data_IF_803792832026
#
_entry.id   IF_803792832026
#
_cell.length_a   1.000
_cell.length_b   1.000
_cell.length_c   1.000
_cell.angle_alpha   90.00
_cell.angle_beta   90.00
_cell.angle_gamma   90.00
#
_symmetry.space_group_name_H-M   'P 1'
#
loop_
_entity.id
_entity.type
_entity.pdbx_description
1 polymer ?
#
# COMPACT_ATOMS: atom_id res chain seq x y z
N UNK A 1 -2.97 -28.65 -7.00
CA UNK A 1 -2.09 -28.66 -5.98
C UNK A 1 -3.52 -28.00 -4.39
N UNK A 2 -3.38 -28.68 -3.96
CA UNK A 2 -4.36 -28.40 -2.59
C UNK A 2 -3.52 -27.21 -1.65
N UNK A 3 -4.06 -25.79 -2.39
CA UNK A 3 -3.59 -25.12 -1.62
C UNK A 3 -3.90 -24.76 -0.01
N UNK A 4 -3.00 -24.62 0.60
CA UNK A 4 -3.35 -24.07 2.73
C UNK A 4 -3.42 -22.34 2.42
N UNK A 5 -3.98 -22.21 3.78
CA UNK A 5 -4.05 -20.63 4.18
C UNK A 5 -2.92 -20.23 4.56
N UNK A 6 -2.54 -19.12 3.93
CA UNK A 6 -1.64 -18.51 4.09
C UNK A 6 -0.95 -16.93 4.81
N UNK A 7 -2.21 -16.79 5.51
CA UNK A 7 -2.26 -15.18 6.52
C UNK A 7 -3.19 -14.71 5.70
N UNK A 8 -3.00 -13.12 5.88
CA UNK A 8 -3.94 -12.04 6.10
C UNK A 8 -2.75 -10.64 5.78
N UNK A 9 -3.41 -9.88 5.12
CA UNK A 9 -2.70 -8.77 5.00
C UNK A 9 -3.64 -7.51 4.55
N UNK A 10 -3.65 -6.44 5.44
CA UNK A 10 -4.30 -5.32 5.52
C UNK A 10 -3.63 -3.94 4.78
N UNK A 11 -3.58 -3.26 4.39
CA UNK A 11 -3.39 -2.24 3.82
C UNK A 11 -4.30 -0.96 3.90
N UNK A 12 -4.11 0.37 4.09
CA UNK A 12 -4.35 1.98 4.17
C UNK A 12 -3.94 2.23 3.62
N UNK A 13 -4.23 3.26 2.71
CA UNK A 13 -3.08 4.03 1.92
C UNK A 13 -4.24 4.94 1.89
N UNK A 14 -4.07 6.77 2.22
CA UNK A 14 -4.27 8.45 2.50
C UNK A 14 -3.30 8.60 1.47
N UNK A 15 -3.94 9.65 0.39
CA UNK A 15 -3.80 10.60 -0.48
C UNK A 15 -3.85 11.75 -0.39
N UNK A 16 -3.30 12.84 -0.56
CA UNK A 16 -4.03 14.28 -0.99
C UNK A 16 -3.55 14.97 -1.90
N UNK A 17 -4.10 15.50 -3.22
CA UNK A 17 -3.43 16.31 -4.17
C UNK A 17 -3.60 18.36 -3.54
N UNK A 18 -3.02 18.34 -3.70
CA UNK A 18 -2.80 19.95 -3.86
C UNK A 18 -2.94 20.10 -5.43
N UNK A 19 -2.87 21.82 -5.91
CA UNK A 19 -2.64 22.15 -7.35
C UNK A 19 -1.26 21.43 -7.78
N UNK A 20 -0.11 21.54 -7.04
CA UNK A 20 1.34 21.19 -7.54
C UNK A 20 2.22 20.10 -6.86
N UNK A 21 1.20 20.55 -5.65
CA UNK A 21 1.14 18.91 -4.79
C UNK A 21 0.92 17.64 -4.82
N UNK A 22 1.45 16.75 -4.44
CA UNK A 22 0.82 15.24 -4.12
C UNK A 22 1.42 14.49 -3.40
N UNK A 23 0.88 14.49 -1.85
CA UNK A 23 1.73 13.78 -0.23
C UNK A 23 0.74 12.57 -0.53
N UNK A 24 1.15 11.10 -0.34
CA UNK A 24 0.80 10.15 0.25
C UNK A 24 1.08 9.53 0.96
N UNK A 25 0.76 8.74 2.00
CA UNK A 25 0.93 7.63 2.73
C UNK A 25 0.48 6.82 2.78
N UNK A 26 1.74 5.19 2.91
CA UNK A 26 1.05 3.86 2.86
C UNK A 26 1.22 3.27 4.17
N UNK A 27 0.48 2.55 5.10
CA UNK A 27 0.78 1.35 6.09
C UNK A 27 -0.31 0.38 5.86
N UNK A 28 0.74 -1.06 5.99
CA UNK A 28 0.39 -2.29 5.17
C UNK A 28 0.88 -2.90 6.88
N UNK A 29 -0.49 -3.86 7.28
CA UNK A 29 0.07 -4.86 8.09
C UNK A 29 -0.29 -6.51 7.90
N UNK A 30 0.76 -7.38 7.65
CA UNK A 30 0.82 -8.53 7.21
C UNK A 30 0.95 -9.36 8.85
N UNK A 31 0.01 -10.49 8.72
CA UNK A 31 0.02 -12.09 9.49
C UNK A 31 0.12 -13.12 9.15
N UNK A 32 0.57 -13.92 9.98
CA UNK A 32 0.71 -15.60 9.02
C UNK A 32 -0.32 -16.25 10.08
N UNK A 33 -1.04 -15.45 10.90
CA UNK A 33 -2.00 -16.25 11.99
C UNK A 33 -2.84 -16.55 10.82
N UNK A 34 -3.12 -18.09 11.37
CA UNK A 34 -4.03 -19.27 10.72
C UNK A 34 -2.72 -20.25 9.48
N UNK A 35 -2.24 -19.56 9.15
CA UNK A 35 -1.23 -20.20 7.99
C UNK A 35 -1.05 -21.61 7.95
N UNK A 36 -1.63 -22.05 6.81
CA UNK A 36 -0.63 -23.89 7.21
C UNK A 36 0.37 -23.97 7.69
N UNK A 37 1.60 -23.04 7.81
CA UNK A 37 3.17 -22.97 7.59
C UNK A 37 3.45 -22.26 8.76
N UNK A 38 2.37 -21.53 10.07
CA UNK A 38 2.90 -21.20 10.95
C UNK A 38 3.71 -21.61 12.09
N UNK A 39 3.50 -22.50 12.36
CA UNK A 39 4.08 -23.31 13.73
C UNK A 39 5.84 -24.10 12.66
N UNK A 40 6.08 -23.22 11.81
CA UNK A 40 7.23 -24.18 10.57
C UNK A 40 8.58 -23.39 11.45
N UNK A 41 9.38 -24.01 11.75
CA UNK A 41 10.42 -23.60 12.16
C UNK A 41 11.30 -23.12 11.10
N UNK A 42 11.17 -22.58 9.81
CA UNK A 42 11.88 -21.97 8.70
C UNK A 42 11.03 -20.59 9.13
N UNK A 43 9.59 -20.32 10.05
CA UNK A 43 9.19 -19.10 9.80
C UNK A 43 10.06 -17.94 10.49
N UNK A 44 10.51 -17.23 10.33
CA UNK A 44 10.77 -16.35 11.16
C UNK A 44 10.13 -15.39 12.00
N UNK A 45 9.35 -14.59 11.07
CA UNK A 45 8.57 -13.83 12.02
C UNK A 45 7.06 -14.16 11.75
N UNK A 46 5.95 -13.59 12.65
CA UNK A 46 4.21 -13.72 12.37
C UNK A 46 3.82 -13.02 11.98
N UNK A 47 4.43 -11.28 11.95
CA UNK A 47 3.66 -10.77 11.53
C UNK A 47 5.00 -9.43 11.28
N UNK A 48 4.35 -8.28 10.24
CA UNK A 48 4.95 -7.55 9.78
C UNK A 48 4.19 -6.13 9.48
N UNK A 49 4.54 -5.01 10.21
CA UNK A 49 3.92 -3.49 9.80
C UNK A 49 5.10 -3.04 8.89
N UNK A 50 4.39 -2.60 7.67
CA UNK A 50 5.45 -1.57 6.68
C UNK A 50 4.71 -0.37 6.88
N UNK A 51 5.26 0.84 6.77
CA UNK A 51 4.72 2.10 6.61
C UNK A 51 5.77 2.81 5.48
N UNK A 52 5.32 3.69 4.38
CA UNK A 52 5.74 4.31 3.65
C UNK A 52 5.26 5.61 3.28
N UNK A 53 6.00 6.76 2.93
CA UNK A 53 5.61 8.23 2.35
C UNK A 53 6.11 8.52 1.33
N UNK A 54 5.15 9.37 0.56
CA UNK A 54 5.79 9.53 -0.86
C UNK A 54 4.93 11.32 -1.18
N UNK A 55 6.10 11.58 -1.84
CA UNK A 55 6.10 13.39 -2.41
C UNK A 55 6.18 13.29 -3.72
N UNK A 56 4.97 13.46 -4.89
CA UNK A 56 5.34 13.63 -5.87
C UNK A 56 5.07 15.26 -5.97
N UNK A 57 5.65 16.03 -7.27
CA UNK A 57 5.24 17.26 -7.91
C UNK A 57 5.21 17.42 -9.29
N UNK A 58 4.28 18.02 -9.51
CA UNK A 58 4.13 18.80 -11.15
C UNK A 58 5.26 19.77 -11.88
N UNK A 59 6.08 19.36 -12.06
CA UNK A 59 6.78 20.25 -13.13
C UNK A 59 6.84 21.10 -13.85
N UNK A 60 5.69 20.92 -14.56
CA UNK A 60 4.94 21.53 -15.57
C UNK A 60 3.70 21.52 -15.81
N UNK A 61 2.87 22.34 -16.09
CA UNK A 61 1.03 21.53 -15.85
C UNK A 61 1.07 22.58 -17.49
N UNK A 62 0.27 21.96 -18.34
CA UNK A 62 0.18 22.65 -19.74
C UNK A 62 -0.77 23.21 -19.95
N UNK A 63 -0.60 24.53 -21.04
CA UNK A 63 -1.75 25.90 -20.55
C UNK A 63 -3.08 25.53 -21.20
N UNK A 64 -3.23 24.22 -21.90
CA UNK A 64 -4.60 24.11 -21.83
C UNK A 64 -4.58 22.89 -20.70
N UNK A 65 -5.51 23.37 -19.69
CA UNK A 65 -6.55 22.71 -18.98
C UNK A 65 -7.48 22.51 -20.32
N UNK A 66 -7.88 21.02 -20.54
CA UNK A 66 -9.15 20.34 -20.86
C UNK A 66 -10.20 20.72 -19.63
N UNK A 67 -11.09 21.49 -19.70
CA UNK A 67 -12.67 21.42 -19.23
C UNK A 67 -13.19 20.15 -19.04
N UNK A 68 -13.42 19.37 -18.32
CA UNK A 68 -14.82 18.16 -18.02
C UNK A 68 -15.97 19.31 -18.40
N UNK A 69 -16.03 19.02 -20.34
CA UNK A 69 -17.09 19.35 -20.56
C UNK A 69 -18.65 18.15 -20.33
N UNK A 70 -19.49 18.99 -19.35
CA UNK A 70 -20.95 18.39 -19.86
C UNK A 70 -21.51 19.38 -20.55
#
# INVERSE_FOLDING_TARGET
>A
ASGGYAGSRISLQVSKRFQRYWVGALLRYDTLKGAVFEDSPLVKRHSALTAAIGVAWVFSESSIMVSDGE
#
